data_IF_286086297677
#
_entry.id   IF_286086297677
#
_cell.length_a   1.000
_cell.length_b   1.000
_cell.length_c   1.000
_cell.angle_alpha   90.00
_cell.angle_beta   90.00
_cell.angle_gamma   90.00
#
_symmetry.space_group_name_H-M   'P 1'
#
loop_
_entity.id
_entity.type
_entity.pdbx_description
1 polymer ?
#
# COMPACT_ATOMS: atom_id res chain seq x y z
N UNK A 1 -25.60 34.04 27.16
CA UNK A 1 -24.59 33.98 26.70
C UNK A 1 -24.26 32.23 26.49
N UNK A 2 -25.36 31.19 26.58
CA UNK A 2 -25.19 29.89 26.63
C UNK A 2 -25.41 29.06 25.13
N UNK A 3 -26.15 29.85 24.12
CA UNK A 3 -26.58 29.32 23.24
C UNK A 3 -25.55 29.08 22.13
N UNK A 4 -24.26 30.74 22.39
CA UNK A 4 -23.46 30.51 21.28
C UNK A 4 -22.19 29.51 21.64
N UNK A 5 -22.48 29.15 22.50
CA UNK A 5 -20.82 27.95 23.12
C UNK A 5 -21.17 26.38 22.73
N UNK A 6 -22.15 26.28 22.70
CA UNK A 6 -23.01 25.06 22.31
C UNK A 6 -23.28 25.24 20.82
N UNK A 7 -23.50 25.59 20.40
CA UNK A 7 -23.06 26.21 18.52
C UNK A 7 -21.64 25.48 18.23
N UNK A 8 -21.01 26.18 18.92
CA UNK A 8 -19.01 26.26 18.56
C UNK A 8 -18.87 24.68 18.59
N UNK A 9 -18.82 24.35 19.54
CA UNK A 9 -18.63 22.64 19.94
C UNK A 9 -19.14 21.74 19.26
N UNK A 10 -20.55 22.07 18.58
CA UNK A 10 -21.35 20.94 17.65
C UNK A 10 -20.34 21.30 16.60
N UNK A 11 -19.85 21.96 15.86
CA UNK A 11 -19.21 22.50 14.84
C UNK A 11 -17.75 22.15 14.94
N UNK A 12 -17.27 22.22 16.05
CA UNK A 12 -15.64 21.18 15.75
C UNK A 12 -16.15 20.14 15.94
N UNK A 13 -16.73 19.42 16.44
CA UNK A 13 -17.21 18.02 16.45
C UNK A 13 -17.43 17.47 14.97
N UNK A 14 -18.41 18.15 14.42
CA UNK A 14 -18.39 17.90 13.26
C UNK A 14 -17.46 18.21 12.09
N UNK A 15 -16.49 18.93 12.17
CA UNK A 15 -14.90 19.24 11.61
C UNK A 15 -14.34 18.55 11.92
N UNK A 16 -14.17 17.56 13.04
CA UNK A 16 -13.54 16.71 13.70
C UNK A 16 -13.81 15.44 12.55
N UNK A 17 -15.17 14.87 12.35
CA UNK A 17 -15.47 13.83 11.43
C UNK A 17 -14.81 14.25 10.20
N UNK A 18 -14.92 14.98 10.12
CA UNK A 18 -14.43 14.98 8.25
C UNK A 18 -12.76 15.39 8.06
N UNK A 19 -12.05 14.58 9.29
CA UNK A 19 -10.53 14.18 9.68
C UNK A 19 -10.63 13.17 8.18
N UNK A 20 -9.28 13.32 7.77
CA UNK A 20 -8.62 12.88 6.71
C UNK A 20 -9.32 11.22 6.03
N UNK A 21 -9.39 11.82 4.97
CA UNK A 21 -9.23 10.39 3.67
C UNK A 21 -7.66 10.84 3.49
N UNK A 22 -7.14 9.80 4.46
CA UNK A 22 -5.72 9.53 3.95
C UNK A 22 -5.89 8.43 3.04
N UNK A 23 -4.78 8.69 1.84
CA UNK A 23 -4.41 8.26 0.71
C UNK A 23 -3.40 7.16 1.38
N UNK A 24 -3.88 5.24 1.12
CA UNK A 24 -2.26 4.63 1.95
C UNK A 24 -1.27 4.31 0.78
N UNK A 25 -0.27 4.83 1.28
CA UNK A 25 1.41 4.29 1.10
C UNK A 25 1.45 3.13 0.96
N UNK A 26 1.52 2.72 -0.91
CA UNK A 26 2.00 1.27 -1.32
C UNK A 26 3.35 1.12 -1.71
N UNK A 27 4.04 0.19 -1.44
CA UNK A 27 5.55 -0.14 -1.35
C UNK A 27 5.46 -0.56 -2.74
N UNK A 28 6.17 -0.06 -4.15
CA UNK A 28 6.87 -1.10 -4.81
C UNK A 28 8.19 -1.59 -5.33
N UNK A 29 8.81 -2.56 -5.07
CA UNK A 29 10.25 -2.64 -5.78
C UNK A 29 10.48 -2.08 -7.14
N UNK A 30 11.70 -1.64 -7.72
CA UNK A 30 12.07 -1.52 -8.88
C UNK A 30 12.53 -2.55 -9.47
N UNK A 31 12.35 -2.92 -10.69
CA UNK A 31 13.06 -3.51 -11.84
C UNK A 31 12.82 -5.33 -11.94
N UNK A 32 11.31 -5.07 -11.26
CA UNK A 32 11.17 -6.42 -11.47
C UNK A 32 9.82 -7.01 -12.54
N UNK A 33 9.96 -6.86 -13.62
CA UNK A 33 9.42 -7.33 -15.05
C UNK A 33 8.80 -8.87 -14.57
N UNK A 34 7.64 -9.21 -15.08
CA UNK A 34 6.52 -8.65 -15.49
C UNK A 34 5.44 -7.99 -14.35
N UNK A 35 6.15 -7.76 -12.96
CA UNK A 35 4.94 -7.71 -11.35
C UNK A 35 5.25 -6.15 -11.12
N UNK A 36 6.17 -5.48 -11.19
CA UNK A 36 6.78 -4.25 -10.60
C UNK A 36 7.66 -3.48 -11.40
N UNK A 37 7.36 -2.66 -12.33
CA UNK A 37 8.63 -1.57 -13.04
C UNK A 37 8.02 -0.65 -13.56
N UNK A 38 9.14 0.29 -14.02
CA UNK A 38 8.91 1.54 -14.31
C UNK A 38 8.75 1.61 -16.32
N UNK A 39 7.94 2.01 -16.82
CA UNK A 39 7.41 2.06 -18.27
C UNK A 39 7.66 3.45 -18.40
N UNK A 40 7.69 4.03 -19.53
CA UNK A 40 7.69 5.22 -20.10
C UNK A 40 7.27 6.54 -19.04
N UNK A 41 7.82 6.25 -17.68
CA UNK A 41 7.63 7.18 -16.68
C UNK A 41 6.53 6.85 -15.72
N UNK A 42 5.79 6.00 -15.91
CA UNK A 42 4.58 5.27 -15.33
C UNK A 42 5.30 3.56 -14.25
N UNK A 43 4.42 3.65 -13.01
CA UNK A 43 4.99 2.18 -12.40
C UNK A 43 4.02 1.38 -12.86
N UNK A 44 4.28 0.39 -13.74
CA UNK A 44 3.49 -0.69 -14.33
C UNK A 44 3.64 -2.00 -14.09
N UNK A 45 2.72 -3.20 -14.00
CA UNK A 45 2.96 -4.36 -13.95
C UNK A 45 1.50 -5.56 -13.19
N UNK A 46 2.08 -6.60 -13.15
CA UNK A 46 0.72 -7.40 -12.90
C UNK A 46 0.40 -6.75 -10.68
N UNK A 47 1.36 -6.51 -10.31
CA UNK A 47 0.94 -6.02 -8.66
C UNK A 47 0.63 -4.72 -8.52
N UNK A 48 1.22 -3.77 -9.60
CA UNK A 48 -0.04 -2.41 -9.52
C UNK A 48 -1.75 -2.92 -10.03
N UNK A 49 -1.63 -3.85 -11.24
CA UNK A 49 -3.23 -4.21 -11.56
C UNK A 49 -3.76 -4.57 -10.36
N UNK A 50 -3.40 -5.46 -9.53
CA UNK A 50 -3.74 -5.78 -8.41
C UNK A 50 -3.65 -4.51 -7.25
N UNK A 51 -3.37 -4.01 -6.95
CA UNK A 51 -3.30 -3.19 -6.13
C UNK A 51 -4.25 -2.46 -6.48
N UNK A 52 -4.57 -1.78 -7.90
CA UNK A 52 -5.52 -0.64 -8.25
C UNK A 52 -6.95 -1.42 -8.25
N UNK A 53 -7.10 -2.76 -8.25
CA UNK A 53 -8.70 -3.56 -8.09
C UNK A 53 -8.71 -3.97 -6.81
N UNK A 54 -7.86 -3.79 -5.97
CA UNK A 54 -8.44 -4.07 -4.13
C UNK A 54 -8.72 -2.25 -3.93
N UNK A 55 -7.64 -1.45 -4.08
CA UNK A 55 -8.11 -0.06 -3.92
C UNK A 55 -9.30 0.34 -4.78
N UNK A 56 -9.80 0.35 -5.69
CA UNK A 56 -11.46 0.10 -6.10
C UNK A 56 -12.05 -0.12 -5.61
N UNK A 57 -12.16 -1.45 -4.87
CA UNK A 57 -13.10 -2.67 -4.55
C UNK A 57 -12.89 -1.63 -2.98
N UNK A 58 -12.22 -1.21 -2.31
CA UNK A 58 -12.29 -0.73 -0.83
C UNK A 58 -13.01 0.65 -0.73
N UNK A 59 -13.05 1.38 -1.85
CA UNK A 59 -13.27 2.85 -2.79
C UNK A 59 -12.46 3.53 -1.72
N UNK A 60 -11.40 3.29 -1.64
CA UNK A 60 -10.25 4.23 -1.32
C UNK A 60 -8.82 5.06 -1.73
N UNK A 61 -8.64 5.69 -2.05
CA UNK A 61 -7.22 6.57 -2.18
C UNK A 61 -5.90 5.77 -1.95
N UNK A 62 -4.70 5.76 -2.95
CA UNK A 62 -3.50 5.42 -2.70
C UNK A 62 -2.90 5.78 -3.44
N UNK A 63 -1.49 6.13 -2.87
CA UNK A 63 -0.01 6.54 -3.62
C UNK A 63 0.97 5.38 -3.91
N UNK A 64 1.42 5.03 -5.04
CA UNK A 64 2.33 4.04 -4.88
C UNK A 64 3.94 5.24 -4.72
N UNK A 65 4.63 3.93 -4.05
CA UNK A 65 5.83 4.51 -3.99
C UNK A 65 7.66 3.54 -4.60
N UNK A 66 8.20 3.82 -5.32
CA UNK A 66 8.62 3.06 -5.81
C UNK A 66 10.17 3.10 -5.73
N UNK A 67 10.76 1.96 -5.06
CA UNK A 67 12.09 2.11 -3.65
C UNK A 67 12.92 0.95 -4.73
N UNK A 68 14.26 0.58 -3.95
CA UNK A 68 14.84 -0.81 -3.82
C UNK A 68 14.28 -2.05 -2.83
N UNK A 69 14.41 -2.88 -2.60
CA UNK A 69 13.63 -3.28 -2.36
C UNK A 69 13.57 -3.98 -0.70
N UNK A 70 15.34 -3.23 -0.32
CA UNK A 70 15.42 -3.09 1.05
C UNK A 70 15.59 -1.57 1.84
N UNK A 71 14.79 -0.96 0.54
CA UNK A 71 14.14 0.36 1.33
C UNK A 71 13.08 -0.11 1.46
N UNK A 72 11.77 -0.91 0.57
CA UNK A 72 10.63 -1.06 0.64
C UNK A 72 10.35 -1.41 2.09
N UNK A 73 11.27 -3.28 1.96
CA UNK A 73 10.91 -3.50 3.61
C UNK A 73 11.01 -2.60 5.16
N UNK A 74 12.40 -1.69 4.88
CA UNK A 74 12.27 -1.04 5.99
C UNK A 74 11.25 -0.27 5.96
N UNK A 75 10.74 0.84 5.30
CA UNK A 75 9.61 1.56 5.16
C UNK A 75 8.38 1.41 6.07
N UNK A 76 8.32 0.10 5.37
CA UNK A 76 7.21 -0.96 5.72
C UNK A 76 7.00 -1.10 7.40
N UNK A 77 8.40 -1.57 7.53
CA UNK A 77 8.80 -2.26 9.17
C UNK A 77 8.64 -0.60 10.20
N UNK A 78 8.61 0.63 9.34
CA UNK A 78 8.88 1.51 10.26
C UNK A 78 7.56 2.40 10.51
N UNK A 79 6.60 1.65 9.72
CA UNK A 79 5.20 2.53 9.19
C UNK A 79 5.30 3.70 8.21
N UNK A 80 6.27 3.79 7.73
CA UNK A 80 6.02 4.87 6.52
C UNK A 80 5.30 4.43 5.03
N UNK A 81 4.95 3.08 5.51
CA UNK A 81 4.54 2.29 4.27
C UNK A 81 3.24 1.80 4.97
N UNK A 82 2.58 1.60 3.92
CA UNK A 82 0.75 1.33 5.05
C UNK A 82 0.52 -0.49 4.05
N UNK A 83 1.38 -0.87 3.19
CA UNK A 83 1.62 -2.03 2.57
C UNK A 83 2.42 -2.38 1.33
N UNK A 84 3.10 -3.37 1.23
CA UNK A 84 4.22 -3.60 0.18
C UNK A 84 3.70 -4.64 -0.32
N UNK A 85 3.71 -4.66 -1.90
CA UNK A 85 3.13 -5.75 -2.98
C UNK A 85 5.17 -6.61 -3.52
N UNK A 86 4.33 -7.72 -3.84
CA UNK A 86 5.57 -8.59 -4.14
C UNK A 86 6.39 -9.42 -3.29
N UNK A 87 5.50 -9.16 -1.62
CA UNK A 87 6.71 -9.70 -1.05
C UNK A 87 6.67 -11.22 -0.38
N UNK A 88 7.40 -12.18 -0.65
CA UNK A 88 7.16 -13.49 -0.25
C UNK A 88 6.64 -13.71 0.79
N UNK A 89 5.95 -14.86 1.35
CA UNK A 89 5.69 -15.31 2.19
C UNK A 89 6.62 -16.17 2.57
N UNK A 90 7.34 -16.07 4.07
CA UNK A 90 7.95 -17.05 4.74
C UNK A 90 7.74 -16.85 6.03
N UNK A 91 8.20 -18.30 6.92
CA UNK A 91 8.24 -18.18 8.27
C UNK A 91 9.15 -16.96 8.97
N UNK A 92 9.80 -16.35 8.51
CA UNK A 92 10.84 -15.25 9.14
C UNK A 92 9.88 -14.34 9.26
N UNK A 93 9.77 -14.00 7.82
CA UNK A 93 8.66 -12.30 7.22
C UNK A 93 7.39 -12.39 8.21
N UNK A 94 7.08 -13.43 8.50
CA UNK A 94 5.40 -13.64 9.29
C UNK A 94 5.46 -13.43 10.86
N UNK A 95 6.72 -13.34 11.09
CA UNK A 95 7.40 -12.30 12.50
C UNK A 95 7.33 -11.06 12.55
N UNK A 96 7.53 -10.59 11.64
CA UNK A 96 7.51 -9.19 11.32
C UNK A 96 6.54 -8.37 10.70
N UNK A 97 5.71 -9.31 9.71
CA UNK A 97 4.24 -8.62 9.05
C UNK A 97 3.08 -9.49 8.66
N UNK A 98 2.22 -9.01 8.88
CA UNK A 98 1.00 -9.53 8.39
C UNK A 98 0.58 -9.88 6.64
N UNK A 99 -0.15 -10.73 6.35
CA UNK A 99 -0.19 -11.08 4.75
C UNK A 99 -1.23 -11.31 4.56
N UNK A 100 -1.67 -10.73 3.29
CA UNK A 100 -2.90 -11.31 2.41
C UNK A 100 -2.84 -13.03 2.38
N UNK A 101 -3.84 -12.82 1.76
CA UNK A 101 -4.09 -14.14 1.07
C UNK A 101 -3.59 -14.06 -0.31
N UNK A 102 -2.73 -15.46 -0.66
CA UNK A 102 -1.85 -14.95 -1.87
C UNK A 102 -2.36 -15.18 -3.32
N UNK A 103 -2.14 -14.06 -4.16
CA UNK A 103 -2.96 -13.76 -5.35
C UNK A 103 -1.82 -14.25 -6.28
N UNK A 104 -0.73 -14.97 -6.19
CA UNK A 104 0.11 -15.59 -7.31
C UNK A 104 1.26 -16.62 -6.54
N UNK A 105 1.49 -17.85 -7.10
CA UNK A 105 2.75 -18.68 -6.77
C UNK A 105 3.45 -18.30 -7.44
N UNK A 106 5.08 -18.43 -6.91
CA UNK A 106 5.98 -18.22 -8.06
C UNK A 106 6.66 -19.59 -7.66
N UNK A 107 7.24 -20.17 -8.61
CA UNK A 107 7.90 -21.03 -8.48
C UNK A 107 9.23 -21.05 -9.45
N UNK A 108 10.43 -21.47 -8.60
CA UNK A 108 11.98 -21.56 -9.52
C UNK A 108 11.95 -22.58 -10.20
N UNK A 109 12.12 -21.88 -11.69
CA UNK A 109 12.52 -23.05 -12.62
C UNK A 109 13.57 -22.77 -13.55
N UNK A 110 14.46 -24.09 -13.95
CA UNK A 110 15.80 -23.61 -14.77
C UNK A 110 14.92 -23.74 -16.55
N UNK A 111 14.87 -22.42 -17.36
CA UNK A 111 14.54 -22.16 -18.19
C UNK A 111 16.03 -22.61 -19.52
N UNK A 112 16.07 -23.44 -19.91
CA UNK A 112 17.22 -24.35 -21.05
C UNK A 112 16.87 -24.04 -22.73
N UNK A 113 17.13 -23.69 -23.70
CA UNK A 113 17.02 -23.24 -24.37
C UNK A 113 17.49 -24.49 -25.15
#
# INVERSE_FOLDING_TARGET
>A
MSRLSTLTLTAVLSLSFLAFSHAEDIGLATGYPPYQFSENGDIVGFDVDVTKAVFNYLNKEYTLHQHDWDNVVSLLRFGELDMAMGMEQTTIRQQYFDFSSPYYNRVTTLFVL
#
